data_IF_310274197403
#
_entry.id   IF_310274197403
#
_cell.length_a   1.000
_cell.length_b   1.000
_cell.length_c   1.000
_cell.angle_alpha   90.00
_cell.angle_beta   90.00
_cell.angle_gamma   90.00
#
_symmetry.space_group_name_H-M   'P 1'
#
loop_
_entity.id
_entity.type
_entity.pdbx_description
1 polymer ?
#
# COMPACT_ATOMS: atom_id res chain seq x y z
N UNK A 1 11.41 -2.37 21.47
CA UNK A 1 12.43 -1.62 20.74
C UNK A 1 11.65 -0.63 19.56
N UNK A 2 11.39 0.26 19.20
CA UNK A 2 10.86 0.78 18.05
C UNK A 2 11.67 0.36 16.91
N UNK A 3 11.03 0.08 15.91
CA UNK A 3 11.86 -0.16 14.72
C UNK A 3 12.72 0.62 13.94
N UNK A 4 12.10 2.03 13.46
CA UNK A 4 13.29 2.65 13.14
C UNK A 4 14.09 3.32 14.52
N UNK A 5 15.17 3.96 13.75
CA UNK A 5 16.06 4.85 13.99
C UNK A 5 16.32 5.96 14.11
N UNK A 6 17.03 7.00 14.45
CA UNK A 6 17.43 8.45 14.81
C UNK A 6 17.75 8.96 13.46
N UNK A 7 18.36 7.37 12.73
CA UNK A 7 18.80 8.05 11.09
C UNK A 7 17.79 8.26 10.38
N UNK A 8 16.51 7.18 10.82
CA UNK A 8 15.29 7.45 9.60
C UNK A 8 14.58 8.85 9.59
N UNK A 9 14.77 9.20 10.79
CA UNK A 9 14.13 10.48 11.08
C UNK A 9 13.97 11.33 10.02
N UNK A 10 15.10 12.14 9.51
CA UNK A 10 14.95 12.75 8.26
C UNK A 10 14.13 12.05 6.78
N UNK A 11 14.11 10.67 6.75
CA UNK A 11 13.37 10.10 5.61
C UNK A 11 12.41 10.03 6.08
N UNK A 12 11.67 9.68 7.34
CA UNK A 12 10.44 9.39 7.61
C UNK A 12 9.55 10.87 7.36
N UNK A 13 10.51 11.83 8.47
CA UNK A 13 9.74 13.77 8.05
C UNK A 13 9.21 13.61 6.48
N UNK A 14 10.38 13.53 5.42
CA UNK A 14 10.28 13.34 4.49
C UNK A 14 9.09 13.15 3.86
N UNK A 15 9.01 11.57 3.75
CA UNK A 15 7.82 11.16 3.35
C UNK A 15 6.91 11.03 3.66
N UNK A 16 6.79 11.28 4.91
CA UNK A 16 5.30 11.20 5.81
C UNK A 16 4.65 13.19 4.96
N UNK A 17 6.18 14.00 5.00
CA UNK A 17 5.20 15.24 3.93
C UNK A 17 4.95 15.39 3.17
N UNK A 18 5.28 14.55 1.94
CA UNK A 18 5.28 14.09 0.78
C UNK A 18 3.53 13.57 0.71
N UNK A 19 2.89 13.07 1.28
CA UNK A 19 2.00 11.94 1.66
C UNK A 19 2.00 10.15 1.52
N UNK A 20 3.39 9.83 1.81
CA UNK A 20 3.33 8.55 1.73
C UNK A 20 3.12 8.01 3.22
N UNK A 21 2.35 6.94 2.86
CA UNK A 21 1.78 6.11 4.10
C UNK A 21 2.80 5.17 4.88
N UNK A 22 1.99 4.99 6.45
CA UNK A 22 3.28 4.35 7.30
C UNK A 22 3.68 2.82 6.90
N UNK A 23 2.96 2.69 6.12
CA UNK A 23 3.69 0.54 5.38
C UNK A 23 4.84 1.18 4.31
N UNK A 24 4.49 2.21 3.34
CA UNK A 24 5.37 2.30 2.47
C UNK A 24 6.90 3.07 2.75
N UNK A 25 6.59 3.71 4.45
CA UNK A 25 7.96 4.52 5.09
C UNK A 25 8.20 3.48 5.68
N UNK A 26 7.90 2.53 6.23
CA UNK A 26 8.57 1.33 6.64
C UNK A 26 9.75 0.40 5.72
N UNK A 27 8.89 0.31 4.05
CA UNK A 27 9.55 -0.23 3.26
C UNK A 27 10.92 0.77 3.06
N UNK A 28 11.47 2.09 2.96
CA UNK A 28 11.66 3.04 2.24
C UNK A 28 13.19 2.87 3.96
N UNK A 29 12.57 2.86 5.21
CA UNK A 29 13.52 2.71 5.85
C UNK A 29 13.76 1.17 6.41
N UNK A 30 13.44 -0.07 5.61
CA UNK A 30 14.54 -0.99 5.31
C UNK A 30 13.76 -1.85 6.77
N UNK A 31 12.81 -1.82 7.31
CA UNK A 31 12.08 -2.53 8.55
C UNK A 31 11.41 -3.93 7.87
N UNK A 32 12.41 -4.73 8.70
CA UNK A 32 12.19 -5.95 7.31
C UNK A 32 11.14 -7.05 8.72
N UNK A 33 11.00 -6.76 10.00
CA UNK A 33 9.49 -7.02 10.56
C UNK A 33 8.30 -7.07 10.21
N UNK A 34 7.88 -8.58 9.37
CA UNK A 34 6.87 -8.67 9.43
C UNK A 34 5.78 -8.17 9.71
N UNK A 35 5.75 -8.41 11.33
CA UNK A 35 4.72 -8.15 12.48
C UNK A 35 4.70 -6.76 12.76
N UNK A 36 5.09 -5.78 12.50
CA UNK A 36 5.57 -4.29 12.63
C UNK A 36 4.06 -3.96 11.01
N UNK A 37 3.93 -4.90 9.67
CA UNK A 37 3.18 -4.22 9.10
C UNK A 37 1.67 -4.44 8.98
N UNK A 38 1.76 -5.60 9.95
CA UNK A 38 -0.04 -6.16 10.39
C UNK A 38 -0.47 -4.96 11.08
N UNK A 39 -0.22 -4.31 11.56
CA UNK A 39 -0.81 -3.24 12.75
C UNK A 39 -1.99 -2.48 12.43
N UNK A 40 -2.75 -1.99 12.63
CA UNK A 40 -3.85 -1.40 12.05
C UNK A 40 -3.55 0.14 11.57
N UNK A 41 -3.57 0.61 10.31
CA UNK A 41 -3.05 1.66 10.03
C UNK A 41 -3.28 3.39 10.71
N UNK A 42 -4.31 2.92 11.84
CA UNK A 42 -4.34 3.99 12.21
C UNK A 42 -3.07 4.23 13.80
N UNK A 43 -3.06 2.92 13.90
CA UNK A 43 -1.92 2.55 15.46
C UNK A 43 -0.61 3.22 14.60
N UNK A 44 -0.13 2.55 13.69
CA UNK A 44 0.91 2.92 12.86
C UNK A 44 1.47 4.59 12.94
N UNK A 45 0.47 4.91 11.95
CA UNK A 45 0.15 6.67 12.10
C UNK A 45 0.52 7.43 12.77
N UNK A 46 -0.28 6.95 14.51
CA UNK A 46 0.01 7.62 15.65
C UNK A 46 1.44 7.06 16.16
N UNK A 47 2.38 6.16 15.90
CA UNK A 47 3.10 5.87 15.86
C UNK A 47 4.59 6.63 15.36
N UNK A 48 4.15 6.86 14.06
CA UNK A 48 5.35 7.75 13.28
C UNK A 48 5.20 8.85 13.68
N UNK A 49 3.86 9.41 14.18
CA UNK A 49 3.84 10.82 14.42
C UNK A 49 4.07 11.18 15.97
N UNK A 50 4.18 10.21 16.88
CA UNK A 50 4.99 10.41 17.92
C UNK A 50 6.15 10.05 17.72
N UNK A 51 7.10 9.47 17.23
CA UNK A 51 8.40 8.72 16.93
C UNK A 51 8.81 10.39 16.31
N UNK A 52 8.30 10.85 15.67
CA UNK A 52 8.40 12.52 15.23
C UNK A 52 8.81 13.78 16.43
N UNK A 53 7.62 13.32 16.86
CA UNK A 53 7.40 14.44 18.11
C UNK A 53 8.79 13.93 19.15
N UNK A 54 9.24 13.48 19.59
CA UNK A 54 10.26 12.70 20.77
C UNK A 54 11.31 13.60 20.76
N UNK A 55 11.53 14.60 20.00
CA UNK A 55 12.95 15.34 20.08
C UNK A 55 12.63 16.96 19.72
N UNK A 56 11.27 17.14 20.10
CA UNK A 56 10.84 18.30 20.27
C UNK A 56 10.96 18.58 21.53
N UNK A 57 11.21 17.82 22.60
CA UNK A 57 11.13 18.36 23.90
C UNK A 57 12.37 18.07 24.56
N UNK A 58 13.54 17.91 23.70
CA UNK A 58 15.24 17.44 23.78
C UNK A 58 15.52 18.87 23.40
N UNK A 59 14.93 19.38 22.26
CA UNK A 59 16.26 20.34 21.28
C UNK A 59 15.22 21.52 22.54
N UNK A 60 14.20 21.91 23.18
CA UNK A 60 13.96 23.34 23.67
C UNK A 60 14.56 23.06 25.62
N UNK A 61 14.94 22.04 25.50
CA UNK A 61 16.08 22.47 26.86
C UNK A 61 17.67 22.55 26.91
N UNK A 62 18.16 22.62 25.62
CA UNK A 62 19.52 23.14 25.63
C UNK A 62 19.98 24.36 25.02
N UNK A 63 19.45 25.52 26.23
CA UNK A 63 19.70 26.64 26.28
C UNK A 63 19.92 27.27 27.53
N UNK A 64 20.24 26.93 28.81
CA UNK A 64 20.94 27.59 30.13
C UNK A 64 21.92 26.81 30.56
N UNK A 65 23.14 27.47 30.64
CA UNK A 65 24.05 27.57 31.91
C UNK A 65 25.38 28.28 31.30
N UNK A 66 25.11 29.59 31.82
CA UNK A 66 26.32 30.04 31.99
C UNK A 66 25.90 31.41 33.00
N UNK A 67 26.73 31.46 34.36
CA UNK A 67 26.76 32.47 34.98
C UNK A 67 27.13 33.95 34.93
N UNK A 68 25.94 34.38 35.32
CA UNK A 68 26.48 35.98 35.88
C UNK A 68 25.35 36.83 36.06
N UNK A 69 25.48 38.17 36.69
CA UNK A 69 24.85 38.76 37.91
C UNK A 69 23.93 40.01 37.89
N UNK A 70 23.23 40.66 38.51
CA UNK A 70 21.65 40.95 38.35
C UNK A 70 21.69 42.16 38.11
N UNK A 71 20.96 43.04 37.36
CA UNK A 71 20.15 44.10 37.56
C UNK A 71 18.34 44.29 37.12
N UNK A 72 18.31 44.78 38.38
CA UNK A 72 16.83 45.72 38.40
C UNK A 72 15.76 46.06 38.14
N UNK A 73 14.62 45.40 38.55
CA UNK A 73 12.90 46.48 38.43
C UNK A 73 13.20 47.59 37.94
N UNK A 74 12.28 47.53 36.63
CA UNK A 74 11.63 48.62 36.45
C UNK A 74 10.40 48.80 36.64
N UNK A 75 9.97 48.92 37.36
CA UNK A 75 8.56 49.49 37.63
C UNK A 75 7.51 50.82 36.87
N UNK A 76 6.60 50.42 36.69
CA UNK A 76 6.05 52.01 35.47
C UNK A 76 4.28 51.95 36.08
N UNK A 77 4.10 53.01 36.85
CA UNK A 77 2.73 53.03 37.40
C UNK A 77 2.17 54.19 36.94
N UNK A 78 0.48 53.94 36.79
CA UNK A 78 -0.28 55.25 37.02
C UNK A 78 -0.78 56.44 36.38
N UNK A 79 -1.46 56.88 35.77
CA UNK A 79 -2.55 57.78 35.54
C UNK A 79 -3.36 58.41 34.43
N UNK A 80 -4.43 58.01 34.51
CA UNK A 80 -6.06 58.75 34.94
C UNK A 80 -6.44 59.69 34.14
N UNK A 81 -7.34 59.83 33.28
CA UNK A 81 -8.50 60.47 33.65
C UNK A 81 -9.44 60.31 32.51
N UNK A 82 -11.04 60.13 33.19
CA UNK A 82 -12.11 59.77 32.33
C UNK A 82 -12.89 61.11 31.80
N UNK A 83 -14.10 61.05 31.35
CA UNK A 83 -15.62 60.05 31.69
C UNK A 83 -16.33 60.15 30.43
N UNK A 84 -17.48 59.40 29.90
CA UNK A 84 -18.76 59.08 29.48
C UNK A 84 -19.36 57.75 29.70
N UNK A 85 -20.32 57.05 30.36
CA UNK A 85 -21.57 56.33 30.08
C UNK A 85 -22.09 55.69 29.46
N UNK A 86 -22.94 54.66 30.09
CA UNK A 86 -23.65 53.65 29.43
C UNK A 86 -22.92 52.46 28.64
N UNK A 87 -23.48 51.26 29.06
CA UNK A 87 -24.50 50.94 29.58
C UNK A 87 -24.46 49.46 29.89
N UNK A 88 -25.33 49.09 31.28
CA UNK A 88 -25.73 47.70 31.76
C UNK A 88 -26.17 45.90 31.17
N UNK A 89 -25.23 45.08 31.56
CA UNK A 89 -25.96 43.97 32.53
C UNK A 89 -25.52 42.67 32.60
N UNK A 90 -24.86 42.27 33.64
CA UNK A 90 -24.61 40.69 34.00
C UNK A 90 -25.99 39.65 33.96
N UNK A 91 -25.46 38.49 33.77
CA UNK A 91 -25.73 37.88 34.76
C UNK A 91 -25.32 36.30 33.89
N UNK A 92 -24.42 35.84 35.46
CA UNK A 92 -24.04 34.46 35.48
C UNK A 92 -25.01 33.04 35.14
N UNK A 93 -24.74 32.35 34.59
CA UNK A 93 -25.00 31.03 35.13
C UNK A 93 -26.07 29.79 34.51
N UNK A 94 -24.75 28.99 34.07
CA UNK A 94 -25.04 27.24 33.91
C UNK A 94 -25.89 26.60 32.43
N UNK A 95 -24.56 25.46 32.86
CA UNK A 95 -24.79 24.41 31.83
C UNK A 95 -25.85 23.36 32.18
N UNK A 96 -26.64 23.40 30.94
CA UNK A 96 -26.94 22.01 30.94
C UNK A 96 -26.07 20.81 30.17
N UNK A 97 -25.91 19.91 30.17
CA UNK A 97 -25.85 18.28 29.92
C UNK A 97 -26.91 18.11 29.24
N UNK A 98 -27.55 17.93 28.04
CA UNK A 98 -27.70 16.42 28.25
C UNK A 98 -28.04 16.17 26.71
N UNK A 99 -27.44 14.64 26.02
CA UNK A 99 -27.22 14.07 24.88
C UNK A 99 -28.04 14.70 23.74
N UNK A 100 -27.93 14.72 22.48
CA UNK A 100 -28.57 13.87 21.41
C UNK A 100 -27.33 13.10 20.45
N UNK A 101 -27.36 11.50 20.92
CA UNK A 101 -26.65 10.75 19.62
C UNK A 101 -26.97 10.96 18.36
N UNK A 102 -25.74 11.78 17.53
CA UNK A 102 -25.57 11.38 15.99
C UNK A 102 -24.34 11.45 15.78
N UNK A 103 -24.10 9.79 15.87
CA UNK A 103 -22.78 8.95 15.57
C UNK A 103 -22.52 9.49 13.95
N UNK A 104 -22.07 10.95 13.80
CA UNK A 104 -21.27 11.57 12.54
C UNK A 104 -20.01 10.68 12.68
N UNK A 105 -20.13 9.41 11.62
CA UNK A 105 -19.07 8.89 11.05
C UNK A 105 -17.89 9.94 10.68
N UNK A 106 -17.03 10.34 11.33
CA UNK A 106 -15.60 10.89 11.16
C UNK A 106 -15.31 10.17 10.30
N UNK A 107 -15.66 9.55 8.74
CA UNK A 107 -14.84 9.21 8.13
C UNK A 107 -13.78 10.63 7.39
N UNK A 108 -12.79 10.68 8.64
CA UNK A 108 -11.71 11.42 8.03
C UNK A 108 -11.11 10.81 6.95
N UNK A 109 -10.71 11.34 5.34
CA UNK A 109 -10.77 10.25 4.55
C UNK A 109 -9.16 10.46 4.94
N UNK A 110 -9.24 8.80 4.83
CA UNK A 110 -7.64 8.87 4.42
C UNK A 110 -6.80 8.84 3.44
N UNK A 111 -5.90 9.83 3.51
CA UNK A 111 -5.02 10.60 2.39
C UNK A 111 -4.32 9.40 1.60
N UNK A 112 -4.45 9.31 0.38
CA UNK A 112 -4.46 8.09 -0.87
C UNK A 112 -2.74 8.29 -1.04
N UNK A 113 -2.10 7.21 -0.28
CA UNK A 113 -1.05 7.35 -0.67
C UNK A 113 -0.32 7.34 -1.90
N UNK A 114 0.65 8.54 -2.20
CA UNK A 114 1.52 8.67 -3.14
C UNK A 114 2.42 7.62 -3.91
N UNK A 115 2.63 6.55 -2.91
CA UNK A 115 3.75 5.75 -3.55
C UNK A 115 2.96 4.44 -3.97
N UNK A 116 2.11 3.95 -3.04
CA UNK A 116 1.41 2.57 -3.35
C UNK A 116 -0.03 2.82 -3.56
N UNK A 117 -0.41 3.62 -4.05
CA UNK A 117 -1.90 4.44 -4.77
C UNK A 117 -3.16 3.46 -3.70
N UNK A 118 -2.78 3.16 -2.12
CA UNK A 118 -4.11 2.43 -0.96
C UNK A 118 -3.64 1.04 -1.18
N UNK A 119 -2.61 0.38 -1.71
CA UNK A 119 -2.68 -1.05 -2.00
C UNK A 119 -2.12 -1.15 -0.69
N UNK A 120 -1.31 -0.94 0.22
CA UNK A 120 -0.40 -0.73 1.79
C UNK A 120 -1.62 -0.24 2.51
N UNK A 121 -2.69 0.44 1.93
CA UNK A 121 -3.94 0.75 2.75
C UNK A 121 -4.97 -0.30 3.45
N UNK A 122 -5.90 0.34 2.46
CA UNK A 122 -7.59 -0.04 2.31
C UNK A 122 -7.06 -1.62 1.97
N UNK A 123 -6.51 -2.04 0.89
CA UNK A 123 -6.23 -3.21 -0.02
C UNK A 123 -5.81 -4.36 1.31
N UNK A 124 -5.06 -3.59 2.33
CA UNK A 124 -4.28 -4.89 3.01
C UNK A 124 -4.99 -5.20 4.71
N UNK A 125 -6.30 -4.11 4.66
CA UNK A 125 -6.92 -4.28 6.14
C UNK A 125 -8.10 -5.53 5.92
N UNK A 126 -8.22 -5.84 7.10
CA UNK A 126 -9.37 -6.94 6.72
C UNK A 126 -10.68 -7.11 6.30
N UNK A 127 -11.14 -6.24 6.17
CA UNK A 127 -12.81 -6.15 5.04
C UNK A 127 -12.00 -6.37 3.98
N UNK A 128 -11.30 -6.32 3.38
CA UNK A 128 -10.64 -6.65 2.07
C UNK A 128 -10.65 -7.82 1.83
N UNK A 129 -9.61 -8.23 2.96
CA UNK A 129 -9.58 -10.15 2.80
C UNK A 129 -11.00 -11.01 3.43
N UNK A 130 -11.85 -10.04 3.84
CA UNK A 130 -13.57 -10.37 3.97
C UNK A 130 -14.26 -11.02 2.59
N UNK A 131 -13.74 -10.00 1.57
CA UNK A 131 -13.94 -9.62 0.60
C UNK A 131 -13.86 -10.70 -0.32
N UNK A 132 -12.43 -11.19 -0.08
CA UNK A 132 -11.31 -11.88 -1.10
C UNK A 132 -12.18 -13.66 -0.52
N UNK A 133 -12.24 -13.68 1.10
CA UNK A 133 -12.71 -14.94 1.37
C UNK A 133 -14.05 -15.02 1.04
N UNK A 134 -15.15 -14.53 1.28
CA UNK A 134 -16.48 -14.34 0.14
C UNK A 134 -16.57 -14.76 -1.59
N UNK A 135 -15.48 -14.27 -2.00
CA UNK A 135 -15.19 -14.60 -4.10
C UNK A 135 -14.72 -16.02 -3.33
N UNK A 136 -13.90 -16.46 -2.82
CA UNK A 136 -12.96 -18.02 -2.94
C UNK A 136 -14.51 -18.74 -1.95
N UNK A 137 -14.94 -18.66 -1.22
CA UNK A 137 -16.04 -19.56 -0.90
C UNK A 137 -17.48 -19.56 -1.65
N UNK A 138 -17.46 -18.17 -2.77
CA UNK A 138 -18.94 -18.62 -3.50
C UNK A 138 -18.68 -19.50 -5.09
N UNK A 139 -17.14 -19.26 -4.68
CA UNK A 139 -16.41 -19.98 -6.13
C UNK A 139 -16.59 -21.63 -6.46
N UNK A 140 -16.91 -22.60 -4.98
CA UNK A 140 -17.31 -23.76 -4.59
C UNK A 140 -16.27 -24.89 -5.26
N UNK A 141 -15.07 -24.18 -4.91
CA UNK A 141 -13.52 -24.95 -4.94
C UNK A 141 -13.79 -26.14 -3.76
N UNK A 142 -13.08 -27.19 -4.22
CA UNK A 142 -12.08 -27.55 -3.36
C UNK A 142 -10.65 -27.45 -2.90
N UNK A 143 -10.46 -27.40 -2.01
CA UNK A 143 -8.75 -27.12 -1.98
C UNK A 143 -8.60 -27.09 -0.56
N UNK A 144 -7.18 -27.31 -0.56
CA UNK A 144 -6.67 -27.74 1.54
C UNK A 144 -5.25 -26.81 1.34
N UNK A 145 -5.02 -25.98 0.32
CA UNK A 145 -3.93 -24.93 0.45
C UNK A 145 -4.36 -24.06 -0.76
N UNK A 146 -3.76 -22.97 -0.45
CA UNK A 146 -3.77 -22.11 -1.56
C UNK A 146 -2.34 -21.32 -1.56
N UNK A 147 -2.62 -20.42 -2.90
CA UNK A 147 -1.27 -19.47 -3.60
C UNK A 147 -1.82 -18.56 -3.74
N UNK A 148 -1.68 -17.75 -3.35
CA UNK A 148 -1.54 -15.79 -3.59
C UNK A 148 -1.03 -15.38 -4.32
N UNK A 149 -1.20 -15.09 -5.14
CA UNK A 149 -1.28 -14.46 -6.59
C UNK A 149 -1.67 -12.78 -7.21
N UNK A 150 -0.86 -11.92 -6.97
CA UNK A 150 -0.78 -10.37 -6.92
C UNK A 150 -0.45 -10.04 -8.30
N UNK A 151 -1.79 -8.79 -9.18
CA UNK A 151 -1.09 -7.81 -10.29
C UNK A 151 -0.95 -6.40 -9.56
N UNK A 152 -0.09 -5.91 -9.72
CA UNK A 152 0.11 -4.43 -9.22
C UNK A 152 0.21 -3.17 -10.67
N UNK A 153 -0.47 -2.50 -10.92
CA UNK A 153 -0.38 -1.68 -11.77
C UNK A 153 1.23 -1.16 -12.43
N UNK A 154 1.65 -1.30 -13.74
CA UNK A 154 2.97 -1.05 -13.70
C UNK A 154 3.64 0.20 -13.42
N UNK A 155 2.51 1.33 -13.33
CA UNK A 155 3.00 2.48 -12.80
C UNK A 155 3.29 2.66 -11.69
N UNK A 156 3.24 2.12 -10.41
CA UNK A 156 3.88 1.83 -9.39
C UNK A 156 4.42 1.71 -9.06
N UNK A 157 5.69 1.00 -9.96
CA UNK A 157 7.23 1.11 -10.44
C UNK A 157 7.65 2.22 -10.38
N UNK A 158 7.38 3.07 -10.90
CA UNK A 158 7.64 4.62 -11.55
C UNK A 158 7.41 5.25 -10.35
N UNK A 159 6.87 5.27 -9.87
CA UNK A 159 6.09 5.98 -8.23
C UNK A 159 7.42 5.30 -7.31
N UNK A 160 7.53 4.34 -6.84
CA UNK A 160 8.55 3.67 -6.54
C UNK A 160 10.13 3.55 -6.72
N UNK A 161 9.99 3.88 -7.70
CA UNK A 161 11.52 4.45 -8.38
C UNK A 161 11.79 6.27 -8.07
N UNK A 162 10.47 7.26 -8.12
CA UNK A 162 10.99 8.59 -7.76
C UNK A 162 11.04 8.49 -6.04
N UNK A 163 9.89 7.59 -5.24
CA UNK A 163 10.41 8.15 -4.23
C UNK A 163 11.77 7.32 -3.41
N UNK A 164 12.67 6.34 -4.31
CA UNK A 164 13.35 5.85 -4.06
C UNK A 164 14.97 6.44 -4.46
N UNK A 165 14.41 7.04 -5.61
CA UNK A 165 15.62 8.39 -5.67
C UNK A 165 15.73 9.78 -4.78
N UNK A 166 14.43 10.07 -4.04
CA UNK A 166 14.09 11.13 -2.97
C UNK A 166 14.97 10.16 -1.82
N UNK A 167 14.64 9.17 -1.86
CA UNK A 167 15.03 8.74 -0.31
C UNK A 167 16.86 8.56 -0.43
N UNK A 168 17.59 8.11 -1.76
CA UNK A 168 18.86 7.82 -1.76
C UNK A 168 19.69 9.01 -1.51
N UNK A 169 18.81 10.11 -2.30
CA UNK A 169 18.93 12.04 -1.98
C UNK A 169 19.57 11.98 -0.95
N UNK A 170 18.43 12.17 0.08
CA UNK A 170 18.74 12.37 1.49
C UNK A 170 19.10 11.74 2.48
N UNK A 171 19.22 10.19 2.09
CA UNK A 171 20.52 9.39 3.03
C UNK A 171 22.26 10.22 2.05
N UNK A 172 21.78 10.45 1.18
CA UNK A 172 22.98 10.74 0.53
C UNK A 172 23.68 12.18 1.62
N UNK A 173 22.68 12.89 1.96
CA UNK A 173 23.32 14.15 2.25
C UNK A 173 23.49 13.85 3.87
N UNK A 174 23.35 12.27 4.42
CA UNK A 174 23.38 12.04 5.63
C UNK A 174 24.71 10.95 5.62
N UNK A 175 25.51 11.21 4.34
CA UNK A 175 26.76 10.22 3.98
C UNK A 175 26.27 8.69 4.25
N UNK A 176 24.88 8.11 3.94
CA UNK A 176 24.62 7.01 3.99
C UNK A 176 24.50 6.57 2.48
N UNK A 177 24.58 5.12 2.32
CA UNK A 177 24.39 4.60 0.85
C UNK A 177 22.91 3.68 0.62
N UNK A 178 21.83 3.93 -0.24
CA UNK A 178 20.75 3.17 -0.21
C UNK A 178 21.12 2.60 -1.35
N UNK A 179 20.66 1.13 -2.03
CA UNK A 179 21.04 0.33 -2.84
C UNK A 179 18.97 0.23 -2.64
N UNK A 180 19.01 -0.10 -4.61
CA UNK A 180 17.60 -0.12 -4.69
C UNK A 180 17.14 -1.71 -3.96
N UNK A 181 17.92 -2.68 -3.70
CA UNK A 181 17.82 -3.83 -3.06
C UNK A 181 17.44 -3.94 -1.84
N UNK A 182 17.71 -3.14 -1.13
CA UNK A 182 17.64 -2.22 0.47
C UNK A 182 16.11 -2.20 0.82
N UNK A 183 15.32 -1.82 0.01
CA UNK A 183 14.03 -1.78 0.14
C UNK A 183 13.06 -2.65 -0.19
N UNK A 184 12.61 -3.00 0.89
CA UNK A 184 10.99 -4.07 1.04
C UNK A 184 10.05 -3.67 -0.53
N UNK A 185 9.90 -4.62 -0.89
CA UNK A 185 8.97 -4.34 -2.25
C UNK A 185 7.86 -4.47 -1.94
N UNK A 186 6.79 -3.74 -2.48
CA UNK A 186 5.33 -3.35 -2.46
C UNK A 186 5.10 -4.92 -2.47
N UNK A 187 5.03 -5.73 -3.27
CA UNK A 187 4.51 -7.03 -3.73
C UNK A 187 4.84 -7.81 -2.34
N UNK A 188 5.99 -7.92 -1.60
CA UNK A 188 6.62 -8.95 -0.99
C UNK A 188 5.55 -8.30 0.55
N UNK A 189 5.73 -6.68 0.90
CA UNK A 189 5.16 -6.24 1.89
C UNK A 189 3.56 -6.37 2.08
N UNK A 190 3.04 -6.24 0.99
CA UNK A 190 1.73 -6.83 1.02
C UNK A 190 1.23 -8.19 0.94
N UNK A 191 2.16 -9.10 0.88
CA UNK A 191 1.77 -10.75 0.79
C UNK A 191 2.66 -10.81 2.65
N UNK A 192 3.35 -10.24 3.40
CA UNK A 192 3.29 -10.64 4.87
C UNK A 192 2.27 -10.16 5.78
N UNK A 193 1.36 -9.45 5.10
CA UNK A 193 -0.02 -8.67 5.32
C UNK A 193 -1.19 -9.64 4.94
N UNK A 194 -0.95 -10.30 3.72
CA UNK A 194 -2.17 -10.69 3.49
C UNK A 194 -2.22 -11.85 4.07
N UNK A 195 -0.91 -12.83 3.83
CA UNK A 195 -0.81 -14.70 3.32
C UNK A 195 -2.06 -14.81 5.01
N UNK A 196 -1.16 -14.25 6.24
CA UNK A 196 -2.16 -14.98 7.49
C UNK A 196 -3.28 -14.77 7.73
N UNK A 197 -3.74 -12.92 7.58
CA UNK A 197 -5.01 -12.77 7.59
C UNK A 197 -6.30 -13.90 6.31
N UNK A 198 -5.88 -14.14 4.86
CA UNK A 198 -6.10 -14.81 4.40
C UNK A 198 -6.23 -16.32 4.93
N UNK A 199 -5.35 -17.10 5.37
CA UNK A 199 -5.28 -18.42 5.85
C UNK A 199 -6.19 -18.68 6.42
N UNK A 200 -6.11 -17.76 8.19
CA UNK A 200 -6.96 -17.59 9.32
C UNK A 200 -8.23 -17.75 8.60
N UNK A 201 -8.95 -16.54 7.78
CA UNK A 201 -10.28 -16.75 7.64
C UNK A 201 -10.48 -17.63 6.57
N UNK A 202 -9.73 -18.32 5.59
CA UNK A 202 -10.43 -19.71 5.09
C UNK A 202 -10.22 -21.05 5.76
N UNK A 203 -9.09 -20.71 6.90
CA UNK A 203 -8.81 -21.95 7.59
C UNK A 203 -8.05 -23.25 6.84
N UNK A 204 -6.97 -22.16 5.65
CA UNK A 204 -5.93 -23.18 5.31
C UNK A 204 -4.90 -22.47 4.90
N UNK A 205 -3.61 -23.25 5.55
CA UNK A 205 -2.79 -22.77 4.52
C UNK A 205 -2.17 -22.54 3.20
N UNK A 206 -1.08 -21.46 3.39
CA UNK A 206 -0.84 -20.95 2.17
C UNK A 206 0.65 -21.53 1.58
N UNK A 207 0.81 -22.02 0.54
CA UNK A 207 1.60 -22.78 0.12
C UNK A 207 1.82 -22.34 -1.31
N UNK A 208 3.26 -21.97 -2.03
CA UNK A 208 3.65 -21.43 -2.78
C UNK A 208 3.62 -23.07 -4.05
N UNK A 209 3.56 -23.85 -3.73
CA UNK A 209 3.12 -25.19 -4.59
C UNK A 209 1.51 -25.45 -4.58
N UNK A 210 0.88 -24.73 -4.06
CA UNK A 210 -0.47 -25.25 -4.16
C UNK A 210 -1.39 -24.96 -5.85
N UNK A 211 -2.37 -26.43 -6.01
CA UNK A 211 -2.80 -26.17 -6.94
C UNK A 211 -3.41 -24.95 -7.18
N UNK A 212 -4.55 -24.73 -6.20
CA UNK A 212 -5.37 -23.69 -5.98
C UNK A 212 -5.19 -22.11 -6.08
N UNK A 213 -5.40 -21.49 -6.76
CA UNK A 213 -4.14 -20.22 -7.29
C UNK A 213 -5.93 -19.22 -6.51
N UNK A 214 -5.30 -18.09 -5.68
CA UNK A 214 -6.50 -17.15 -5.17
C UNK A 214 -5.67 -15.62 -6.27
N UNK A 215 -6.05 -15.26 -7.00
CA UNK A 215 -5.63 -14.13 -7.50
C UNK A 215 -6.22 -12.64 -7.32
N UNK A 216 -5.67 -11.79 -6.85
CA UNK A 216 -5.87 -9.98 -7.15
C UNK A 216 -5.45 -9.37 -8.42
N UNK A 217 -6.10 -8.28 -8.90
CA UNK A 217 -5.83 -7.81 -10.07
C UNK A 217 -6.04 -6.21 -9.94
N UNK A 218 -5.17 -5.35 -9.13
CA UNK A 218 -5.19 -3.88 -9.54
C UNK A 218 -5.15 -3.28 -10.39
N UNK A 219 -5.97 -2.27 -10.78
CA UNK A 219 -5.40 -1.12 -11.70
C UNK A 219 -5.75 0.12 -11.11
N UNK A 220 -5.11 1.34 -11.65
CA UNK A 220 -5.53 2.94 -11.42
C UNK A 220 -5.85 3.50 -12.75
N UNK A 221 -6.32 3.93 -13.05
CA UNK A 221 -7.13 4.59 -14.36
C UNK A 221 -6.35 5.93 -14.71
N UNK A 222 -6.57 6.76 -13.22
CA UNK A 222 -6.21 8.21 -12.85
C UNK A 222 -4.17 8.34 -13.41
N UNK A 223 -3.75 7.42 -13.12
CA UNK A 223 -2.34 7.15 -13.35
C UNK A 223 -1.49 5.98 -14.84
N UNK A 224 -2.37 5.64 -15.53
CA UNK A 224 -2.27 4.76 -16.44
C UNK A 224 -1.46 5.43 -17.49
N UNK A 225 -1.22 6.71 -17.43
CA UNK A 225 -0.44 7.05 -18.56
C UNK A 225 1.36 7.76 -17.76
N UNK A 226 1.39 7.32 -16.50
CA UNK A 226 2.75 7.23 -16.04
C UNK A 226 3.66 7.15 -16.76
N UNK A 227 3.42 5.72 -17.12
CA UNK A 227 4.48 4.61 -17.99
C UNK A 227 4.96 5.35 -19.03
N UNK A 228 4.02 6.52 -19.78
CA UNK A 228 4.20 6.62 -21.04
C UNK A 228 5.49 6.90 -21.32
N UNK A 229 6.00 8.05 -20.60
CA UNK A 229 7.27 8.82 -21.17
C UNK A 229 8.28 7.42 -21.16
N UNK A 230 8.44 6.86 -20.49
CA UNK A 230 9.09 5.40 -20.71
C UNK A 230 9.73 4.82 -22.04
N UNK A 231 8.47 4.70 -22.48
CA UNK A 231 8.40 4.37 -24.11
C UNK A 231 9.51 5.44 -25.09
N UNK A 232 9.45 6.52 -24.77
CA UNK A 232 9.95 7.89 -25.57
C UNK A 232 11.46 7.77 -24.74
N UNK A 233 11.94 7.44 -23.86
CA UNK A 233 13.34 7.59 -23.20
C UNK A 233 13.74 6.06 -23.01
N UNK A 234 13.53 4.66 -23.17
CA UNK A 234 13.97 3.96 -24.04
C UNK A 234 13.19 2.71 -24.35
N UNK A 235 13.09 3.06 -25.62
CA UNK A 235 12.01 3.02 -26.82
C UNK A 235 12.59 1.17 -26.89
N UNK A 236 13.66 0.51 -26.55
CA UNK A 236 13.80 -0.82 -27.22
C UNK A 236 13.67 -1.73 -25.64
N UNK A 237 12.79 -1.15 -25.07
CA UNK A 237 12.51 -2.08 -23.85
C UNK A 237 11.08 -2.29 -23.83
N UNK A 238 10.21 -1.85 -25.13
CA UNK A 238 8.36 -1.59 -25.10
C UNK A 238 8.86 -2.39 -26.74
N UNK A 239 9.13 -2.87 -27.08
CA UNK A 239 8.95 -3.75 -28.57
C UNK A 239 7.20 -4.30 -28.48
N UNK A 240 6.85 -3.96 -29.37
CA UNK A 240 5.10 -4.38 -30.18
C UNK A 240 5.16 -5.29 -30.24
N UNK A 241 4.72 -5.93 -29.02
CA UNK A 241 3.95 -7.58 -29.54
C UNK A 241 3.03 -7.76 -29.87
N UNK A 242 2.65 -8.16 -31.83
CA UNK A 242 1.45 -8.56 -32.50
C UNK A 242 0.84 -8.77 -31.69
N UNK A 243 0.27 -9.27 -30.18
CA UNK A 243 -0.94 -9.82 -29.59
C UNK A 243 -1.07 -9.35 -27.96
N UNK A 244 -0.39 -8.50 -27.84
CA UNK A 244 -0.34 -7.85 -26.48
C UNK A 244 -1.28 -6.95 -26.37
N UNK A 245 -2.36 -6.70 -25.81
CA UNK A 245 -3.55 -5.71 -24.74
C UNK A 245 -2.71 -4.54 -24.21
N UNK A 246 -1.39 -4.84 -24.00
CA UNK A 246 -0.61 -3.73 -23.15
C UNK A 246 1.00 -3.65 -23.03
N UNK A 247 1.70 -2.69 -23.70
CA UNK A 247 3.05 -2.39 -23.81
C UNK A 247 3.96 -2.53 -22.77
N UNK A 248 3.03 -1.98 -21.69
CA UNK A 248 3.30 -1.44 -20.60
C UNK A 248 3.29 -2.31 -19.51
N UNK A 249 4.12 -3.88 -19.55
CA UNK A 249 3.70 -4.55 -18.61
C UNK A 249 4.95 -4.43 -17.76
N UNK A 250 4.64 -4.56 -16.41
CA UNK A 250 5.65 -4.31 -15.07
C UNK A 250 7.02 -4.65 -15.02
N UNK A 251 7.08 -5.85 -15.96
CA UNK A 251 8.24 -6.16 -16.17
C UNK A 251 9.42 -5.48 -17.01
N UNK A 252 8.43 -4.58 -18.45
CA UNK A 252 9.30 -3.87 -19.06
C UNK A 252 9.49 -2.41 -18.49
N UNK A 253 8.56 -2.12 -17.63
CA UNK A 253 8.58 -0.86 -16.95
C UNK A 253 10.10 -1.09 -15.89
N UNK A 254 10.03 -1.93 -15.45
CA UNK A 254 11.50 -2.08 -14.26
C UNK A 254 12.60 -2.29 -15.11
N UNK A 255 12.87 -3.00 -16.20
CA UNK A 255 13.89 -2.96 -17.15
C UNK A 255 14.50 -1.40 -17.50
N UNK A 256 13.24 -0.85 -18.24
CA UNK A 256 13.06 0.73 -18.16
C UNK A 256 14.19 1.67 -17.56
N UNK A 257 13.26 1.54 -15.97
CA UNK A 257 13.53 2.19 -14.82
C UNK A 257 15.25 1.91 -14.52
N UNK A 258 15.54 0.85 -14.98
CA UNK A 258 17.38 0.22 -14.39
C UNK A 258 18.22 0.95 -15.77
N UNK A 259 17.39 1.57 -16.73
CA UNK A 259 18.36 1.91 -17.93
C UNK A 259 18.36 3.32 -17.76
N UNK A 260 17.49 3.72 -17.60
CA UNK A 260 17.57 5.81 -17.24
C UNK A 260 17.91 5.91 -16.41
N UNK A 261 18.73 7.10 -16.72
CA UNK A 261 19.34 8.34 -16.31
C UNK A 261 18.94 8.73 -15.52
N UNK A 262 19.03 8.98 -14.33
CA UNK A 262 18.38 9.96 -13.14
C UNK A 262 17.91 11.10 -13.41
N UNK A 263 19.12 12.22 -13.99
CA UNK A 263 18.91 13.00 -14.81
C UNK A 263 17.34 13.15 -15.83
N UNK A 264 17.23 12.26 -16.51
CA UNK A 264 16.41 12.17 -18.04
C UNK A 264 15.26 11.51 -17.27
N UNK A 265 14.81 10.66 -15.88
CA UNK A 265 13.88 10.13 -15.37
C UNK A 265 13.39 11.38 -14.55
N UNK A 266 14.09 12.99 -14.11
CA UNK A 266 13.84 13.55 -13.27
C UNK A 266 13.00 15.11 -14.01
N UNK A 267 13.22 14.69 -15.32
CA UNK A 267 12.61 15.70 -16.38
C UNK A 267 11.45 15.27 -16.78
N UNK A 268 10.89 14.02 -16.53
CA UNK A 268 10.03 13.69 -17.03
C UNK A 268 9.03 12.66 -15.91
N UNK A 269 9.65 12.82 -14.80
CA UNK A 269 8.54 12.44 -13.58
C UNK A 269 8.66 12.88 -12.37
N UNK A 270 7.74 13.85 -11.65
CA UNK A 270 7.97 14.53 -10.29
C UNK A 270 8.64 13.40 -9.13
N UNK A 271 9.80 13.80 -8.32
CA UNK A 271 9.90 13.48 -7.04
C UNK A 271 9.98 14.45 -6.11
N UNK A 272 9.14 13.87 -4.89
CA UNK A 272 8.63 13.12 -4.72
C UNK A 272 7.21 12.54 -5.88
N UNK A 273 6.87 11.68 -5.82
CA UNK A 273 5.09 11.43 -6.62
C UNK A 273 3.90 12.16 -5.93
N UNK A 274 3.47 13.33 -7.22
CA UNK A 274 2.21 13.76 -6.83
C UNK A 274 1.34 12.92 -6.09
N UNK A 275 0.42 13.61 -5.31
CA UNK A 275 -0.98 12.74 -4.72
C UNK A 275 -1.57 12.66 -5.35
N UNK A 276 -2.25 11.36 -5.41
CA UNK A 276 -3.30 10.59 -6.41
C UNK A 276 -4.46 11.55 -6.13
N UNK A 277 -5.60 11.39 -6.39
CA UNK A 277 -7.26 11.91 -6.05
C UNK A 277 -7.80 10.41 -5.36
N UNK A 278 -7.36 9.30 -5.81
CA UNK A 278 -8.44 7.90 -6.21
C UNK A 278 -7.28 7.37 -5.47
N UNK A 279 -8.14 5.96 -4.37
CA UNK A 279 -6.97 4.49 -4.11
C UNK A 279 -7.28 3.50 -5.99
N UNK A 280 -6.28 2.91 -5.79
CA UNK A 280 -6.35 1.49 -6.42
C UNK A 280 -7.50 1.24 -6.84
N UNK A 281 -8.30 0.00 -7.86
CA UNK A 281 -9.38 -0.40 -7.81
C UNK A 281 -8.72 -1.81 -7.93
N UNK A 282 -9.75 -2.56 -6.97
CA UNK A 282 -9.51 -4.23 -7.08
C UNK A 282 -10.30 -4.54 -8.40
N UNK A 283 -9.90 -4.91 -9.84
CA UNK A 283 -10.40 -4.89 -10.94
C UNK A 283 -10.85 -6.17 -10.86
N UNK A 284 -10.48 -6.90 -10.81
CA UNK A 284 -10.65 -8.95 -10.77
C UNK A 284 -10.25 -9.27 -9.01
N UNK A 285 -10.96 -9.94 -8.47
CA UNK A 285 -10.57 -10.95 -7.99
C UNK A 285 -10.94 -12.91 -8.23
N UNK A 286 -10.19 -13.20 -8.84
CA UNK A 286 -9.91 -14.73 -9.29
C UNK A 286 -9.75 -15.47 -8.33
N UNK A 287 -10.58 -16.76 -7.99
CA UNK A 287 -10.21 -18.14 -7.39
C UNK A 287 -10.04 -19.20 -9.44
N UNK A 288 -8.85 -20.00 -9.21
CA UNK A 288 -8.70 -20.70 -10.38
C UNK A 288 -7.67 -22.46 -9.75
N UNK A 289 -7.92 -23.48 -10.02
CA UNK A 289 -7.73 -24.21 -9.71
C UNK A 289 -6.88 -25.05 -10.99
N UNK A 290 -5.53 -25.68 -10.44
CA UNK A 290 -4.70 -26.38 -11.42
C UNK A 290 -5.00 -27.95 -11.90
N UNK A 291 -5.30 -27.94 -13.39
CA UNK A 291 -5.36 -29.60 -13.74
C UNK A 291 -5.09 -30.73 -13.01
N UNK A 292 -6.15 -31.52 -12.93
CA UNK A 292 -6.21 -32.73 -11.87
C UNK A 292 -6.14 -33.83 -13.30
N UNK A 293 -5.11 -34.51 -12.88
CA UNK A 293 -4.48 -35.66 -14.11
C UNK A 293 -5.31 -37.43 -13.81
N UNK A 294 -6.37 -37.88 -14.59
CA UNK A 294 -6.60 -39.04 -14.22
C UNK A 294 -5.40 -40.02 -15.63
N UNK A 295 -5.15 -40.66 -14.08
CA UNK A 295 -4.20 -41.58 -15.28
C UNK A 295 -4.60 -43.55 -15.16
N UNK A 296 -5.06 -43.98 -16.44
CA UNK A 296 -5.57 -45.55 -16.27
C UNK A 296 -5.33 -46.01 -17.56
N UNK A 297 -5.14 -47.23 -17.60
CA UNK A 297 -5.27 -47.89 -18.50
C UNK A 297 -6.71 -47.59 -19.63
N UNK A 298 -6.52 -47.53 -20.50
CA UNK A 298 -8.03 -47.90 -21.25
C UNK A 298 -8.33 -49.11 -21.65
N UNK A 299 -8.51 -50.34 -20.53
CA UNK A 299 -8.67 -51.77 -21.04
C UNK A 299 -10.12 -51.83 -22.17
N UNK A 300 -9.56 -51.68 -23.24
CA UNK A 300 -10.46 -52.08 -24.42
C UNK A 300 -11.17 -53.60 -23.76
N UNK A 301 -12.26 -53.05 -22.93
CA UNK A 301 -13.19 -54.23 -23.17
C UNK A 301 -14.21 -53.99 -24.90
N UNK A 302 -13.93 -54.91 -25.39
CA UNK A 302 -14.48 -55.79 -26.62
C UNK A 302 -16.28 -54.86 -26.50
N UNK A 303 -16.41 -53.95 -27.64
CA UNK A 303 -17.66 -53.44 -27.11
C UNK A 303 -18.90 -54.37 -27.83
N UNK A 304 -19.43 -55.76 -27.23
CA UNK A 304 -20.21 -56.63 -27.64
C UNK A 304 -21.34 -56.65 -27.03
N UNK A 305 -21.44 -55.79 -26.27
CA UNK A 305 -23.44 -55.84 -25.29
C UNK A 305 -23.63 -53.78 -25.28
N UNK A 306 -22.81 -52.99 -26.26
CA UNK A 306 -23.44 -51.44 -26.26
C UNK A 306 -23.96 -51.36 -27.39
N UNK A 307 -24.27 -52.15 -27.97
CA UNK A 307 -25.23 -52.00 -29.84
C UNK A 307 -26.49 -52.40 -29.39
N UNK A 308 -27.01 -52.80 -28.43
CA UNK A 308 -28.48 -53.41 -28.37
C UNK A 308 -29.42 -53.03 -27.54
N UNK A 309 -29.28 -51.84 -26.75
CA UNK A 309 -30.29 -50.93 -26.43
C UNK A 309 -30.28 -49.12 -26.52
N UNK A 310 -30.92 -49.05 -27.31
CA UNK A 310 -32.22 -47.54 -27.72
C UNK A 310 -32.04 -46.61 -26.96
N UNK A 311 -31.92 -45.50 -27.53
CA UNK A 311 -33.01 -44.25 -27.16
C UNK A 311 -32.54 -43.40 -26.26
N UNK A 312 -32.24 -42.38 -26.83
CA UNK A 312 -31.93 -40.70 -25.48
C UNK A 312 -30.89 -40.85 -24.91
N UNK A 313 -29.74 -40.15 -25.76
CA UNK A 313 -29.91 -39.15 -24.92
C UNK A 313 -28.46 -38.04 -25.96
N UNK A 314 -28.24 -37.01 -25.88
CA UNK A 314 -27.88 -35.78 -26.70
C UNK A 314 -26.38 -35.91 -26.84
N UNK A 315 -25.26 -35.73 -28.12
CA UNK A 315 -24.13 -35.55 -28.45
C UNK A 315 -23.12 -35.63 -26.79
N UNK A 316 -22.47 -36.30 -27.30
CA UNK A 316 -20.96 -36.03 -26.47
C UNK A 316 -20.03 -36.87 -27.70
N UNK A 317 -19.78 -35.40 -28.59
CA UNK A 317 -18.50 -36.15 -29.76
C UNK A 317 -17.31 -36.28 -28.78
N UNK A 318 -16.83 -37.22 -28.68
CA UNK A 318 -15.17 -37.34 -28.27
C UNK A 318 -14.53 -37.66 -29.53
N UNK A 319 -13.59 -37.02 -30.37
CA UNK A 319 -12.85 -37.57 -31.59
C UNK A 319 -11.71 -38.12 -30.78
N UNK A 320 -11.51 -39.17 -31.23
CA UNK A 320 -10.09 -39.88 -30.64
C UNK A 320 -9.29 -40.09 -32.13
N UNK A 321 -8.22 -39.69 -32.75
CA UNK A 321 -7.33 -40.06 -33.50
C UNK A 321 -6.03 -39.81 -32.23
N UNK A 322 -5.87 -41.36 -32.66
CA UNK A 322 -4.26 -41.84 -32.40
C UNK A 322 -4.25 -43.95 -32.68
#
# INVERSE_FOLDING_TARGET
>A
MSPLTEKDRPIVQLLLGAGTCPRCIFRFCRVGSQTLYRHPYKELMKNLKQFLKGNQEKEDTACFDVDGPPCKRFRRGHAEEGPDDLNQNGVLSQIPLVNDDNAAVENSAVDVCNVCLGILQEFCEIDFVKKMCEKVNSSDYQFTSFVLSVSLPPQLSVREHAAWLLVKQEMGKLGLSLAKDDIVQLKEAYKWIIHPQLSEELSVPTDGKSLFEVSVVFGHPETDEECCFLATVCPDCFKPAKNKQSVFTRMAVIKALEKIKEEDFLKHFPCPPSPPKNLCVALEIQCNNGAVFVAGKVICLFLLLLLTINVHFHKLEICSAF
#
